data_IF_580705355457
#
_entry.id   IF_580705355457
#
_cell.length_a   1.000
_cell.length_b   1.000
_cell.length_c   1.000
_cell.angle_alpha   90.00
_cell.angle_beta   90.00
_cell.angle_gamma   90.00
#
_symmetry.space_group_name_H-M   'P 1'
#
loop_
_entity.id
_entity.type
_entity.pdbx_description
1 polymer ?
#
# COMPACT_ATOMS: atom_id res chain seq x y z
N UNK A 1 -0.34 -6.80 32.83
CA UNK A 1 -0.03 -6.02 34.15
C UNK A 1 1.04 -5.10 33.62
N UNK A 2 1.24 -3.78 33.16
CA UNK A 2 0.26 -2.78 33.29
C UNK A 2 0.14 -1.78 32.67
N UNK A 3 -0.75 -0.72 31.90
CA UNK A 3 -1.21 -0.12 31.96
C UNK A 3 -0.40 1.76 31.44
N UNK A 4 0.76 1.54 31.08
CA UNK A 4 1.36 3.30 31.52
C UNK A 4 0.95 3.87 31.13
N UNK A 5 -0.44 5.24 31.36
CA UNK A 5 -0.55 6.42 30.72
C UNK A 5 0.25 7.46 31.59
N UNK A 6 0.92 8.08 30.22
CA UNK A 6 1.91 9.30 30.59
C UNK A 6 1.80 9.80 28.68
N UNK A 7 1.63 10.84 28.29
CA UNK A 7 1.04 12.04 28.50
C UNK A 7 2.15 13.18 27.69
N UNK A 8 2.40 12.71 26.39
CA UNK A 8 2.70 13.93 25.56
C UNK A 8 2.15 13.20 24.06
N UNK A 9 1.12 14.03 23.87
CA UNK A 9 0.54 13.82 22.26
C UNK A 9 1.29 14.22 21.51
N UNK A 10 2.60 13.68 20.85
CA UNK A 10 3.23 13.18 19.77
C UNK A 10 2.43 13.32 19.33
N UNK A 11 2.37 13.62 17.52
CA UNK A 11 1.25 13.73 16.69
C UNK A 11 0.81 12.46 16.55
N UNK A 12 0.37 11.95 16.00
CA UNK A 12 -0.62 10.82 15.55
C UNK A 12 -0.01 10.92 14.18
N UNK A 13 0.59 9.71 13.79
CA UNK A 13 2.02 9.41 12.04
C UNK A 13 1.61 10.59 11.60
N UNK A 14 2.69 11.51 11.73
CA UNK A 14 2.18 13.00 11.16
C UNK A 14 2.59 13.24 9.50
N UNK A 15 3.53 12.24 9.46
CA UNK A 15 3.90 12.18 7.87
C UNK A 15 3.17 11.48 6.92
N UNK A 16 2.14 10.73 7.54
CA UNK A 16 0.89 9.68 7.13
C UNK A 16 -0.44 10.75 6.85
N UNK A 17 -0.73 11.64 8.39
CA UNK A 17 -1.44 12.61 7.85
C UNK A 17 -2.17 13.87 6.76
N UNK A 18 -0.17 13.97 6.48
CA UNK A 18 0.40 14.93 5.22
C UNK A 18 0.12 14.29 3.98
N UNK A 19 0.02 13.04 3.59
CA UNK A 19 0.00 12.55 2.56
C UNK A 19 -1.54 12.45 2.53
N UNK A 20 -2.47 12.16 3.68
CA UNK A 20 -3.96 12.61 3.42
C UNK A 20 -4.22 13.54 3.09
N UNK A 21 -3.77 14.39 3.87
CA UNK A 21 -4.80 16.31 3.79
C UNK A 21 -3.71 16.45 2.39
N UNK A 22 -2.53 16.03 2.14
CA UNK A 22 -2.20 16.34 0.31
C UNK A 22 -2.98 16.06 -0.49
N UNK A 23 -3.72 14.63 -0.75
CA UNK A 23 -4.41 14.20 -1.54
C UNK A 23 -5.99 14.97 -1.32
N UNK A 24 -6.39 15.49 -0.23
CA UNK A 24 -7.56 15.92 -0.26
C UNK A 24 -7.51 17.85 -1.01
N UNK A 25 -6.06 18.51 -0.48
CA UNK A 25 -5.80 19.39 -0.98
C UNK A 25 -5.75 19.30 -2.85
N UNK A 26 -5.53 18.13 -3.20
CA UNK A 26 -5.10 17.97 -4.49
C UNK A 26 -6.60 18.34 -5.42
N UNK A 27 -7.46 17.62 -4.47
CA UNK A 27 -8.91 17.46 -5.11
C UNK A 27 -9.59 18.83 -4.97
N UNK A 28 -9.41 19.39 -3.77
CA UNK A 28 -9.89 20.86 -3.36
C UNK A 28 -9.36 21.58 -5.05
N UNK A 29 -8.25 21.47 -5.28
CA UNK A 29 -7.84 22.34 -6.56
C UNK A 29 -8.84 22.19 -7.69
N UNK A 30 -8.99 21.24 -7.52
CA UNK A 30 -9.89 21.08 -9.27
C UNK A 30 -11.16 21.14 -8.62
N UNK A 31 -11.74 20.01 -7.75
CA UNK A 31 -13.48 20.87 -7.53
C UNK A 31 -13.82 21.75 -7.44
N UNK A 32 -13.14 22.49 -6.22
CA UNK A 32 -13.84 23.87 -5.86
C UNK A 32 -14.03 25.44 -7.23
N UNK A 33 -13.18 25.25 -8.02
CA UNK A 33 -12.85 26.13 -9.33
C UNK A 33 -14.10 25.42 -10.39
N UNK A 34 -14.24 24.24 -10.12
CA UNK A 34 -15.85 23.53 -10.96
C UNK A 34 -16.99 24.28 -10.46
N UNK A 35 -17.07 23.78 -8.91
CA UNK A 35 -18.57 23.89 -7.95
C UNK A 35 -18.34 25.56 -7.76
N UNK A 36 -17.82 26.29 -7.78
CA UNK A 36 -17.81 27.85 -7.96
C UNK A 36 -18.27 28.40 -9.25
N UNK A 37 -18.01 27.53 -10.68
CA UNK A 37 -18.22 28.44 -11.67
C UNK A 37 -19.81 27.97 -12.08
N UNK A 38 -20.16 29.93 -12.56
CA UNK A 38 -21.36 29.84 -13.48
C UNK A 38 -21.80 28.68 -14.12
N UNK A 39 -23.31 28.40 -14.21
CA UNK A 39 -24.09 28.03 -14.57
C UNK A 39 -23.69 27.53 -16.00
N UNK A 40 -23.51 26.60 -16.88
CA UNK A 40 -23.28 26.80 -18.32
C UNK A 40 -21.90 27.37 -19.13
N UNK A 41 -20.93 27.11 -17.66
CA UNK A 41 -19.75 27.43 -18.42
C UNK A 41 -18.95 26.79 -18.78
N UNK A 42 -18.60 25.89 -19.80
CA UNK A 42 -17.97 25.04 -20.77
C UNK A 42 -16.38 24.80 -20.25
N UNK A 43 -16.22 25.77 -20.12
CA UNK A 43 -14.15 25.55 -19.47
C UNK A 43 -13.69 26.21 -18.03
N UNK A 44 -13.89 25.36 -17.11
CA UNK A 44 -13.10 26.05 -15.69
C UNK A 44 -11.61 25.56 -16.23
N UNK A 45 -10.57 26.49 -16.14
CA UNK A 45 -9.16 26.85 -15.21
C UNK A 45 -9.52 25.82 -14.22
N UNK A 46 -8.72 24.94 -14.29
CA UNK A 46 -8.01 24.22 -12.77
C UNK A 46 -6.81 23.98 -12.59
N UNK A 47 -6.13 23.67 -11.45
CA UNK A 47 -4.69 23.55 -10.93
C UNK A 47 -4.02 21.99 -11.30
N UNK A 48 -3.87 21.19 -11.52
CA UNK A 48 -3.49 19.67 -11.58
C UNK A 48 -2.20 19.56 -10.79
N UNK A 49 -1.73 20.45 -10.78
CA UNK A 49 0.02 20.45 -10.18
C UNK A 49 -0.18 20.10 -8.69
N UNK A 50 -0.85 20.01 -7.63
CA UNK A 50 -0.95 19.40 -6.48
C UNK A 50 -0.99 17.79 -6.91
N UNK A 51 -1.60 17.14 -7.98
CA UNK A 51 -2.05 15.87 -7.75
C UNK A 51 -0.42 15.24 -8.15
N UNK A 52 0.43 15.80 -9.24
CA UNK A 52 1.40 16.10 -9.34
C UNK A 52 2.65 15.94 -8.44
N UNK A 53 2.79 16.71 -7.32
CA UNK A 53 3.25 17.19 -6.34
C UNK A 53 2.63 15.58 -5.34
N UNK A 54 1.89 15.72 -5.16
CA UNK A 54 1.33 14.18 -4.20
C UNK A 54 2.25 12.67 -4.75
N UNK A 55 2.11 12.81 -5.67
CA UNK A 55 2.55 11.61 -6.55
C UNK A 55 4.16 11.61 -6.31
N UNK A 56 4.95 12.44 -6.60
CA UNK A 56 6.14 12.38 -6.48
C UNK A 56 6.77 12.50 -5.14
N UNK A 57 5.77 13.06 -4.45
CA UNK A 57 6.10 12.65 -2.45
C UNK A 57 5.68 11.76 -1.70
N UNK A 58 4.91 11.29 -2.15
CA UNK A 58 4.12 10.06 -1.11
C UNK A 58 5.01 8.70 -0.93
N UNK A 59 5.90 8.46 -1.75
CA UNK A 59 7.00 7.81 -1.01
C UNK A 59 8.00 8.02 -0.19
N UNK A 60 8.22 9.20 -0.20
CA UNK A 60 8.84 9.56 0.65
C UNK A 60 8.14 9.89 2.05
N UNK A 61 7.00 10.52 2.05
CA UNK A 61 5.79 10.63 3.19
C UNK A 61 5.52 9.29 3.67
N UNK A 62 5.80 8.02 2.81
CA UNK A 62 5.52 7.06 3.81
C UNK A 62 7.08 6.23 4.00
N UNK A 63 7.90 6.60 3.63
CA UNK A 63 8.84 6.45 4.37
C UNK A 63 9.93 7.03 5.70
N UNK A 64 8.65 8.07 5.44
CA UNK A 64 9.20 9.48 6.71
C UNK A 64 8.00 8.82 7.78
N UNK A 65 6.64 8.60 7.60
CA UNK A 65 5.89 7.92 8.78
C UNK A 65 6.49 6.31 8.95
N UNK A 66 7.15 5.54 8.30
CA UNK A 66 7.91 4.52 9.11
C UNK A 66 8.81 4.84 10.19
N UNK A 67 9.81 5.86 9.55
CA UNK A 67 11.04 6.48 10.29
C UNK A 67 10.25 7.03 12.08
N UNK A 68 8.89 7.89 11.72
CA UNK A 68 8.50 8.34 12.69
C UNK A 68 8.02 6.93 13.62
N UNK A 69 7.31 6.18 13.32
CA UNK A 69 7.23 4.85 13.70
C UNK A 69 8.64 4.24 14.57
N UNK A 70 9.56 3.91 13.49
CA UNK A 70 10.40 3.33 14.54
C UNK A 70 11.40 4.01 15.33
N UNK A 71 11.18 5.46 15.33
CA UNK A 71 11.61 6.20 16.72
C UNK A 71 10.61 6.14 17.51
N UNK A 72 9.36 5.96 17.53
CA UNK A 72 8.92 5.71 18.68
C UNK A 72 8.36 4.56 19.61
N UNK A 73 8.78 3.41 19.16
CA UNK A 73 8.53 2.26 18.88
C UNK A 73 9.88 1.07 18.09
N UNK A 74 11.17 1.67 18.91
CA UNK A 74 12.39 1.02 18.30
C UNK A 74 12.59 -0.68 18.92
N UNK A 75 12.02 -1.11 19.41
CA UNK A 75 12.21 -2.66 20.56
C UNK A 75 11.19 -3.29 19.61
N UNK A 76 9.94 -2.61 19.02
CA UNK A 76 8.92 -3.48 18.33
C UNK A 76 9.74 -3.71 17.00
N UNK A 77 9.75 -2.72 16.26
CA UNK A 77 10.17 -2.63 14.80
C UNK A 77 11.52 -3.34 14.68
N UNK A 78 12.73 -3.61 15.78
CA UNK A 78 13.29 -4.03 15.23
C UNK A 78 13.16 -5.68 15.62
N UNK A 79 12.16 -6.16 16.27
CA UNK A 79 11.60 -7.62 16.17
C UNK A 79 10.69 -7.20 14.79
N UNK A 80 9.67 -6.77 14.27
CA UNK A 80 8.84 -6.92 13.04
C UNK A 80 10.15 -6.77 12.01
N UNK A 81 11.34 -6.13 11.94
CA UNK A 81 11.96 -6.15 10.54
C UNK A 81 13.08 -7.74 10.47
N UNK A 82 12.83 -8.46 11.92
CA UNK A 82 13.72 -9.66 11.61
C UNK A 82 12.86 -10.34 11.27
N UNK A 83 11.78 -10.45 11.43
CA UNK A 83 10.35 -10.76 10.30
C UNK A 83 10.45 -10.76 9.16
N UNK A 84 10.42 -9.15 9.03
CA UNK A 84 9.45 -8.84 7.65
C UNK A 84 10.86 -9.11 6.28
N UNK A 85 12.24 -9.41 7.08
CA UNK A 85 13.34 -9.52 6.40
C UNK A 85 13.16 -10.74 5.62
N UNK A 86 12.44 -11.55 5.94
CA UNK A 86 12.27 -12.75 5.59
C UNK A 86 11.13 -12.78 4.79
N UNK A 87 10.05 -11.92 4.57
CA UNK A 87 9.22 -11.69 3.84
C UNK A 87 9.71 -11.08 2.44
N UNK A 88 11.00 -9.89 2.21
CA UNK A 88 11.56 -9.13 1.60
C UNK A 88 12.67 -10.26 0.64
N UNK A 89 13.11 -10.89 0.79
CA UNK A 89 13.78 -12.16 0.28
C UNK A 89 12.82 -12.81 -0.33
N UNK A 90 11.56 -13.74 -0.23
CA UNK A 90 10.43 -13.93 -1.38
C UNK A 90 10.17 -13.04 -1.82
N UNK A 91 9.45 -11.48 -1.84
CA UNK A 91 9.39 -10.36 -2.66
C UNK A 91 10.55 -10.36 -3.55
N UNK A 92 11.82 -10.36 -3.44
CA UNK A 92 12.65 -10.28 -4.78
C UNK A 92 12.75 -11.33 -5.42
N UNK A 93 12.90 -12.57 -5.17
CA UNK A 93 12.89 -14.26 -5.42
C UNK A 93 11.25 -13.77 -6.25
N UNK A 94 10.73 -13.46 -6.29
CA UNK A 94 9.26 -13.31 -6.47
C UNK A 94 9.31 -12.55 -8.75
N UNK A 95 10.13 -11.17 -7.74
CA UNK A 95 10.00 -10.33 -8.93
C UNK A 95 10.89 -10.61 -9.78
N UNK A 96 12.28 -11.33 -9.67
CA UNK A 96 13.37 -12.24 -10.70
C UNK A 96 12.46 -13.09 -11.05
N UNK A 97 11.31 -14.04 -10.64
CA UNK A 97 10.79 -14.91 -11.16
C UNK A 97 9.97 -14.40 -12.49
N UNK A 98 9.34 -13.31 -12.44
CA UNK A 98 8.10 -12.30 -13.40
C UNK A 98 9.48 -11.87 -14.31
N UNK A 99 10.67 -10.93 -13.98
CA UNK A 99 11.02 -11.26 -15.16
C UNK A 99 11.71 -12.48 -16.10
N UNK A 100 11.97 -13.51 -15.33
CA UNK A 100 12.30 -14.78 -16.79
C UNK A 100 10.80 -14.63 -17.19
N UNK A 101 9.44 -14.38 -16.79
CA UNK A 101 8.37 -15.21 -17.26
C UNK A 101 8.23 -14.07 -18.47
N UNK A 102 8.76 -12.58 -18.38
CA UNK A 102 8.43 -11.45 -19.09
C UNK A 102 9.05 -11.58 -20.55
N UNK A 103 10.27 -11.96 -19.97
CA UNK A 103 11.71 -12.04 -21.13
C UNK A 103 11.19 -13.31 -21.99
N UNK A 104 10.19 -13.84 -22.21
CA UNK A 104 10.14 -15.08 -23.27
C UNK A 104 10.04 -14.63 -24.12
N UNK A 105 10.83 -15.12 -25.16
CA UNK A 105 11.09 -15.13 -26.69
C UNK A 105 9.75 -15.99 -27.11
N UNK A 106 8.97 -15.29 -27.82
CA UNK A 106 7.87 -16.29 -28.77
C UNK A 106 7.68 -17.84 -28.66
N UNK A 107 6.38 -18.81 -28.58
CA UNK A 107 6.24 -19.74 -28.21
C UNK A 107 6.91 -20.80 -28.98
N UNK A 108 8.13 -21.43 -28.92
CA UNK A 108 8.34 -22.92 -29.62
C UNK A 108 9.59 -23.20 -29.90
N UNK A 109 10.65 -22.76 -28.56
CA UNK A 109 11.70 -23.62 -28.64
C UNK A 109 12.61 -23.74 -27.32
N UNK A 110 12.13 -23.52 -25.94
CA UNK A 110 12.66 -23.51 -25.14
C UNK A 110 12.07 -23.96 -23.75
N UNK A 111 11.99 -24.44 -23.05
CA UNK A 111 10.46 -24.79 -21.76
C UNK A 111 11.15 -24.04 -20.69
N UNK A 112 9.96 -22.82 -20.49
CA UNK A 112 10.49 -21.86 -19.14
C UNK A 112 10.98 -22.49 -18.69
N UNK A 113 11.42 -21.98 -17.32
CA UNK A 113 11.99 -22.84 -16.67
C UNK A 113 10.69 -22.73 -15.43
N UNK A 114 10.90 -24.11 -15.12
CA UNK A 114 9.63 -24.18 -13.69
C UNK A 114 10.41 -23.54 -12.42
N UNK A 115 9.44 -22.36 -11.79
CA UNK A 115 9.89 -21.75 -10.78
C UNK A 115 10.55 -22.84 -9.82
N UNK A 116 11.36 -21.89 -9.05
CA UNK A 116 12.33 -22.94 -7.66
C UNK A 116 11.21 -22.88 -6.24
N UNK A 117 10.83 -23.90 -5.82
CA UNK A 117 10.25 -24.08 -4.40
C UNK A 117 10.29 -22.70 -3.97
N UNK A 118 11.16 -21.80 -3.64
CA UNK A 118 11.36 -21.11 -3.34
C UNK A 118 10.60 -19.88 -3.93
N UNK A 119 10.66 -19.76 -4.85
CA UNK A 119 10.17 -18.76 -6.13
C UNK A 119 8.22 -18.80 -6.01
N UNK A 120 7.97 -20.23 -5.91
CA UNK A 120 6.73 -20.26 -5.89
C UNK A 120 5.86 -20.32 -4.19
N UNK A 121 6.75 -20.51 -3.48
CA UNK A 121 6.26 -19.47 -1.52
C UNK A 121 5.73 -18.73 -1.73
N UNK A 122 7.07 -17.84 -2.32
CA UNK A 122 6.90 -16.22 -2.68
C UNK A 122 5.54 -16.03 -3.16
N UNK A 123 5.17 -16.07 -4.68
CA UNK A 123 4.00 -15.94 -5.30
C UNK A 123 2.91 -16.39 -4.53
N UNK A 124 3.25 -17.99 -3.78
CA UNK A 124 1.80 -17.87 -2.76
C UNK A 124 1.36 -16.95 -1.63
N UNK A 125 3.07 -16.45 -1.58
CA UNK A 125 2.74 -15.10 -0.23
C UNK A 125 2.21 -14.27 -0.65
N UNK A 126 2.44 -13.47 -1.69
CA UNK A 126 2.05 -12.17 -2.49
C UNK A 126 0.43 -12.77 -2.68
N UNK A 127 -0.12 -13.70 -3.44
CA UNK A 127 -1.22 -14.24 -3.63
C UNK A 127 -2.34 -14.54 -2.42
N UNK A 128 -1.54 -14.77 -1.40
CA UNK A 128 -2.02 -14.18 -0.25
C UNK A 128 -2.55 -13.29 0.48
N UNK A 129 -1.63 -12.12 0.43
CA UNK A 129 -1.49 -11.04 0.99
C UNK A 129 -2.12 -10.39 0.11
N UNK A 130 -2.55 -10.24 -1.07
CA UNK A 130 -3.41 -9.87 -1.73
C UNK A 130 -4.88 -10.43 -1.86
N UNK A 131 -5.02 -11.47 -1.38
CA UNK A 131 -6.46 -11.74 -1.28
C UNK A 131 -6.72 -11.74 0.36
N UNK A 132 -5.97 -11.43 1.38
CA UNK A 132 -6.12 -10.53 2.74
C UNK A 132 -6.62 -9.24 2.61
N UNK A 133 -5.69 -8.44 1.98
CA UNK A 133 -6.12 -7.09 1.68
C UNK A 133 -8.04 -7.12 0.75
N UNK A 134 -8.32 -7.91 -0.28
CA UNK A 134 -8.98 -7.47 -0.53
C UNK A 134 -9.91 -8.21 0.03
N UNK A 135 -10.77 -9.08 1.20
CA UNK A 135 -11.20 -9.44 2.10
C UNK A 135 -11.14 -8.28 3.37
N UNK A 136 -10.58 -7.95 3.62
CA UNK A 136 -9.96 -6.88 4.91
C UNK A 136 -10.85 -5.53 4.59
N UNK A 137 -10.97 -5.12 3.51
CA UNK A 137 -11.47 -3.82 2.95
C UNK A 137 -13.09 -4.05 2.78
N UNK A 138 -13.60 -5.15 2.74
CA UNK A 138 -15.14 -5.64 2.08
C UNK A 138 -15.65 -6.27 4.03
N UNK A 139 -14.84 -7.46 4.86
CA UNK A 139 -15.19 -7.73 5.53
C UNK A 139 -13.96 -8.10 6.50
N UNK A 140 -13.25 -7.41 7.77
CA UNK A 140 -12.79 -7.64 8.33
C UNK A 140 -12.22 -8.74 9.31
N UNK A 141 -13.33 -9.19 9.27
CA UNK A 141 -13.60 -10.46 10.07
C UNK A 141 -13.47 -11.64 9.68
N UNK A 142 -14.10 -11.41 7.97
CA UNK A 142 -13.52 -12.72 7.19
C UNK A 142 -11.94 -13.01 6.75
N UNK A 143 -11.30 -11.50 6.50
CA UNK A 143 -9.88 -11.29 6.83
C UNK A 143 -9.09 -12.07 7.75
N UNK A 144 -9.41 -11.48 8.63
CA UNK A 144 -8.90 -12.31 9.83
C UNK A 144 -9.14 -13.77 9.75
N UNK A 145 -9.97 -14.29 9.62
CA UNK A 145 -10.35 -15.79 9.82
C UNK A 145 -9.54 -16.22 8.63
N UNK A 146 -9.64 -16.12 7.20
CA UNK A 146 -8.60 -16.18 6.09
C UNK A 146 -7.32 -15.82 6.66
N UNK A 147 -6.54 -15.34 7.74
CA UNK A 147 -5.11 -14.95 7.88
C UNK A 147 -4.77 -16.63 8.51
N UNK A 148 -5.66 -16.47 9.91
CA UNK A 148 -5.68 -17.63 10.73
C UNK A 148 -5.50 -19.14 9.76
N UNK A 149 -6.61 -18.87 8.83
CA UNK A 149 -6.82 -20.40 7.74
C UNK A 149 -5.30 -20.83 7.22
N UNK A 150 -4.70 -19.25 6.62
CA UNK A 150 -3.95 -19.39 5.53
C UNK A 150 -2.44 -20.05 6.81
N UNK A 151 -2.16 -19.82 8.28
CA UNK A 151 -1.43 -19.91 8.80
C UNK A 151 -1.35 -21.43 9.22
N UNK A 152 -2.60 -21.70 9.84
CA UNK A 152 -2.83 -23.51 9.83
C UNK A 152 -2.46 -24.02 9.35
N UNK A 153 -1.67 -24.01 7.87
CA UNK A 153 -1.15 -24.67 6.99
C UNK A 153 0.22 -24.75 7.55
N UNK A 154 0.90 -23.97 8.05
CA UNK A 154 2.19 -23.86 8.32
C UNK A 154 3.22 -23.76 7.12
N UNK A 155 2.53 -23.46 6.38
CA UNK A 155 3.78 -22.80 5.32
C UNK A 155 3.95 -21.23 5.65
N UNK A 156 3.19 -20.31 6.30
CA UNK A 156 3.57 -19.01 6.35
C UNK A 156 2.93 -18.57 7.84
N UNK A 157 3.79 -17.87 8.48
CA UNK A 157 3.37 -16.96 9.67
C UNK A 157 2.52 -15.83 9.31
N UNK A 158 1.78 -15.50 10.61
CA UNK A 158 0.53 -14.70 10.80
C UNK A 158 0.85 -13.18 10.03
N UNK A 159 2.60 -12.88 10.54
CA UNK A 159 3.34 -11.61 10.55
C UNK A 159 3.61 -11.45 8.93
N UNK A 160 4.07 -12.39 8.84
CA UNK A 160 4.47 -12.73 7.36
C UNK A 160 3.28 -12.38 6.01
N UNK A 161 2.37 -12.79 6.58
CA UNK A 161 0.87 -12.66 5.68
C UNK A 161 0.35 -11.20 5.63
N UNK A 162 0.37 -11.06 7.41
CA UNK A 162 0.26 -9.50 7.01
C UNK A 162 1.20 -8.30 6.38
N UNK A 163 2.24 -8.28 6.46
CA UNK A 163 3.40 -8.08 6.05
C UNK A 163 3.03 -7.89 4.78
N UNK A 164 2.71 -8.88 3.68
CA UNK A 164 2.36 -8.82 2.63
C UNK A 164 1.35 -8.26 1.74
N UNK A 165 0.28 -8.31 2.76
CA UNK A 165 -1.50 -7.81 2.40
C UNK A 165 -0.79 -5.96 3.20
N UNK A 166 -0.01 -5.28 4.11
CA UNK A 166 0.32 -3.97 4.18
C UNK A 166 0.97 -3.88 2.73
N UNK A 167 2.22 -4.41 2.29
CA UNK A 167 2.72 -4.30 1.14
C UNK A 167 1.89 -3.70 0.08
N UNK A 168 0.79 -5.00 -0.43
CA UNK A 168 0.05 -4.77 -1.30
C UNK A 168 -0.70 -4.12 -1.22
N UNK A 169 -1.71 -3.42 -0.16
CA UNK A 169 -2.30 -2.26 -0.04
C UNK A 169 -1.34 -0.75 -0.68
N UNK A 170 -0.21 -0.86 -0.13
CA UNK A 170 0.72 0.19 -0.13
C UNK A 170 0.99 0.47 -1.39
N UNK A 171 1.50 -0.09 -2.20
CA UNK A 171 1.72 -0.89 -3.95
C UNK A 171 0.61 -0.11 -4.68
N UNK A 172 -0.67 -0.60 -4.12
CA UNK A 172 -1.82 -0.31 -4.96
C UNK A 172 -2.45 1.46 -4.98
N UNK A 173 -2.23 1.85 -3.78
CA UNK A 173 -1.99 3.18 -3.28
C UNK A 173 -1.11 4.22 -3.89
N UNK A 174 -0.25 3.56 -4.10
CA UNK A 174 1.06 4.24 -4.82
C UNK A 174 1.00 3.96 -6.33
N UNK A 175 0.51 3.18 -6.95
CA UNK A 175 -0.14 2.97 -8.59
C UNK A 175 -0.86 4.00 -9.08
N UNK A 176 -1.83 4.09 -7.69
CA UNK A 176 -3.33 5.01 -8.09
C UNK A 176 -2.44 6.13 -8.21
N UNK A 177 -1.77 6.70 -7.09
CA UNK A 177 -0.81 8.12 -7.10
C UNK A 177 -0.11 8.11 -8.55
N UNK A 178 0.37 7.25 -9.25
CA UNK A 178 1.45 7.05 -10.53
C UNK A 178 0.15 7.39 -11.31
N UNK A 179 -0.21 7.03 -11.79
CA UNK A 179 -1.61 7.09 -12.92
C UNK A 179 -2.64 8.20 -12.80
N UNK A 180 -2.62 9.09 -11.64
CA UNK A 180 -2.74 9.95 -11.51
C UNK A 180 -2.14 11.08 -11.89
N UNK A 181 -0.48 10.97 -11.89
CA UNK A 181 0.54 12.10 -12.24
C UNK A 181 0.24 12.18 -14.44
N UNK A 182 -0.23 11.15 -15.06
CA UNK A 182 -0.24 10.80 -16.33
C UNK A 182 -1.93 11.11 -16.81
N UNK A 183 -2.70 11.10 -16.18
CA UNK A 183 -3.84 11.26 -16.17
C UNK A 183 -3.94 12.74 -17.51
N UNK A 184 -4.75 12.78 -18.59
CA UNK A 184 -5.03 13.91 -19.08
C UNK A 184 -5.97 14.77 -18.88
N UNK A 185 -6.51 13.74 -18.13
CA UNK A 185 -8.47 14.60 -17.52
C UNK A 185 -7.68 14.83 -16.08
N UNK A 186 -8.27 15.86 -15.74
CA UNK A 186 -8.01 16.72 -14.45
C UNK A 186 -9.18 15.80 -13.38
N UNK A 187 -10.38 15.86 -13.26
CA UNK A 187 -11.29 15.12 -12.98
C UNK A 187 -10.49 13.54 -12.46
N UNK A 188 -10.40 12.75 -13.57
CA UNK A 188 -9.44 11.63 -13.46
C UNK A 188 -8.33 11.39 -12.58
N UNK A 189 -7.37 12.39 -12.57
CA UNK A 189 -6.37 12.46 -12.34
C UNK A 189 -6.48 12.96 -10.21
N UNK A 190 -8.05 13.67 -10.03
CA UNK A 190 -8.26 13.65 -8.81
C UNK A 190 -8.69 12.57 -8.32
N UNK A 191 -9.84 11.97 -8.81
CA UNK A 191 -10.12 10.65 -8.61
C UNK A 191 -9.79 9.94 -8.23
N UNK A 192 -8.14 9.44 -9.68
CA UNK A 192 -7.43 8.77 -8.67
C UNK A 192 -6.31 9.04 -7.49
N UNK A 193 -6.17 10.23 -7.15
CA UNK A 193 -5.29 11.07 -5.80
C UNK A 193 -6.53 10.66 -4.95
N UNK A 194 -7.79 10.50 -4.68
CA UNK A 194 -8.50 10.84 -3.30
C UNK A 194 -8.56 8.91 -3.19
N UNK A 195 -8.94 8.13 -4.67
CA UNK A 195 -8.82 6.37 -4.93
C UNK A 195 -7.72 5.88 -3.85
N UNK A 196 -6.32 6.64 -3.84
CA UNK A 196 -4.77 6.10 -3.05
C UNK A 196 -5.09 5.90 -1.29
N UNK A 197 -6.39 7.13 -1.19
CA UNK A 197 -6.58 7.54 0.21
C UNK A 197 -7.29 5.93 1.20
N UNK A 198 -7.80 5.62 0.75
CA UNK A 198 -8.72 4.08 1.05
C UNK A 198 -7.43 2.85 1.51
N UNK A 199 -6.75 2.95 0.15
CA UNK A 199 -5.06 2.10 -0.16
C UNK A 199 -4.24 2.40 1.33
N UNK A 200 -3.78 3.57 1.52
CA UNK A 200 -2.96 4.35 2.45
C UNK A 200 -3.47 3.67 3.89
N UNK A 201 -4.92 3.78 4.27
CA UNK A 201 -5.60 4.18 5.04
C UNK A 201 -5.82 2.24 5.59
N UNK A 202 -6.38 1.24 5.01
CA UNK A 202 -6.17 0.30 4.75
C UNK A 202 -4.69 -0.39 5.03
N UNK A 203 -3.54 -0.21 4.48
CA UNK A 203 -2.37 -0.42 5.04
C UNK A 203 -2.08 -0.17 6.13
N UNK A 204 -2.54 1.14 7.26
CA UNK A 204 -2.28 1.30 8.37
C UNK A 204 -2.93 0.25 9.26
N UNK A 205 -4.29 0.34 8.82
CA UNK A 205 -5.17 -0.64 9.71
C UNK A 205 -4.95 -2.27 9.57
N UNK A 206 -4.31 -3.10 8.38
CA UNK A 206 -3.43 -4.09 8.28
C UNK A 206 -2.29 -4.01 9.13
N UNK A 207 -1.53 -2.82 9.24
CA UNK A 207 -0.12 -2.96 10.08
C UNK A 207 -0.86 -2.86 11.85
N UNK A 208 -1.47 -2.59 12.01
CA UNK A 208 -1.96 -2.20 13.33
C UNK A 208 -3.03 -3.17 13.86
N UNK A 209 -2.96 -4.29 13.06
CA UNK A 209 -3.91 -5.15 13.70
C UNK A 209 -3.37 -6.54 14.55
N UNK A 210 -4.06 -6.89 15.75
CA UNK A 210 -3.32 -7.73 16.48
C UNK A 210 -3.97 -8.76 16.47
N UNK A 211 -3.03 -9.86 16.36
CA UNK A 211 -4.25 -11.03 15.60
C UNK A 211 -3.75 -12.24 16.54
N UNK A 212 -2.59 -11.78 17.67
CA UNK A 212 -2.42 -13.11 18.75
C UNK A 212 -3.26 -13.25 19.80
#
# INVERSE_FOLDING_TARGET
>A
MQRHTAGTEAPENAALNTLIGACSEAAGAVYQPIAAAPPGQEAVEVNVLPCIQVSLTAATLLDRARAEDDARWPAVVEWERAQAQRTYAGRCAVAQAQEFVEKGDPPGQNGVPLPTVEQAAAMDLVSAGAEVTARWRRDPEEAVALVHELAAGGEFALDEILDEAVDAAVVVGLLALQEARTASDPSTAVELCLGAVPHITLAVALASADLD
#
